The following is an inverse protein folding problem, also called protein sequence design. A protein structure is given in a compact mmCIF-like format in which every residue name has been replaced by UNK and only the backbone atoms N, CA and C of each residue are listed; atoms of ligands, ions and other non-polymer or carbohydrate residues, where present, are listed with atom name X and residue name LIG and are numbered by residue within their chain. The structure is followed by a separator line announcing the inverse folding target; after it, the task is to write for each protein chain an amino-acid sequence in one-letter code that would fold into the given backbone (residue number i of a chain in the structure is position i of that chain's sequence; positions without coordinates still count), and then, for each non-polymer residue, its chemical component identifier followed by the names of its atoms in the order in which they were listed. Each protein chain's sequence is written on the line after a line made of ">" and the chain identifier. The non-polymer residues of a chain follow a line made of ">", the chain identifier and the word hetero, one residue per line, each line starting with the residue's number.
data_IF_976729180090
#
_entry.id   IF_976729180090
#
_cell.length_a   1.000
_cell.length_b   1.000
_cell.length_c   1.000
_cell.angle_alpha   90.00
_cell.angle_beta   90.00
_cell.angle_gamma   90.00
#
_symmetry.space_group_name_H-M   'P 1'
#
loop_
_entity.id
_entity.type
_entity.pdbx_description
1 polymer ?
#
# COMPACT_ATOMS: atom_id res chain seq x y z
N UNK A 1 -7.55 13.77 -15.90
CA UNK A 1 -7.80 12.74 -15.75
C UNK A 1 -9.18 11.94 -15.31
N UNK A 2 -10.06 11.42 -16.29
CA UNK A 2 -11.47 10.69 -15.79
C UNK A 2 -10.71 8.73 -15.16
N UNK A 3 -10.34 9.60 -13.44
CA UNK A 3 -9.84 8.30 -13.15
C UNK A 3 -11.00 7.82 -12.21
N UNK A 4 -11.40 6.68 -13.10
CA UNK A 4 -12.61 5.67 -12.76
C UNK A 4 -11.77 5.15 -11.54
N UNK A 5 -12.72 4.63 -9.98
CA UNK A 5 -12.14 3.87 -9.28
C UNK A 5 -11.76 2.38 -9.63
N UNK A 6 -10.42 1.86 -9.08
CA UNK A 6 -10.65 0.36 -9.25
C UNK A 6 -10.98 -0.29 -8.46
N UNK A 7 -11.22 -1.16 -8.31
CA UNK A 7 -11.94 -2.08 -7.17
C UNK A 7 -11.43 -3.60 -6.87
N UNK A 8 -10.75 -4.14 -5.80
CA UNK A 8 -10.48 -5.46 -5.68
C UNK A 8 -11.36 -6.64 -4.58
N UNK A 9 -11.51 -7.00 -4.73
CA UNK A 9 -12.67 -8.20 -4.24
C UNK A 9 -11.65 -8.96 -3.38
N UNK A 10 -11.30 -9.08 -2.41
CA UNK A 10 -10.73 -10.18 -1.33
C UNK A 10 -11.75 -10.95 -0.66
N UNK A 11 -10.97 -12.38 -0.57
CA UNK A 11 -11.74 -12.99 0.25
C UNK A 11 -11.15 -12.84 1.87
N UNK A 12 -11.98 -13.50 2.61
CA UNK A 12 -12.11 -12.88 3.97
C UNK A 12 -10.53 -13.45 4.91
N UNK A 13 -10.38 -14.29 4.29
CA UNK A 13 -9.08 -14.73 4.98
C UNK A 13 -7.87 -13.80 4.46
N UNK A 14 -7.63 -13.42 3.22
CA UNK A 14 -7.01 -12.76 2.69
C UNK A 14 -7.08 -11.06 2.67
N UNK A 15 -8.72 -10.59 2.94
CA UNK A 15 -8.40 -9.38 3.40
C UNK A 15 -7.88 -9.25 5.23
N UNK A 16 -7.72 -10.34 6.09
CA UNK A 16 -7.45 -10.51 6.98
C UNK A 16 -6.26 -10.70 7.35
N UNK A 17 -5.25 -11.29 6.47
CA UNK A 17 -3.95 -11.21 6.27
C UNK A 17 -3.27 -9.91 6.05
N UNK A 18 -4.09 -9.60 4.51
CA UNK A 18 -3.24 -8.01 4.41
C UNK A 18 -3.61 -6.87 5.12
N UNK A 19 -4.68 -6.55 6.05
CA UNK A 19 -4.74 -5.67 7.18
C UNK A 19 -3.58 -5.98 8.31
N UNK A 20 -3.27 -7.46 8.71
CA UNK A 20 -2.40 -7.38 9.84
C UNK A 20 -1.11 -7.48 9.16
N UNK A 21 -0.35 -7.51 8.24
CA UNK A 21 0.96 -7.42 7.26
C UNK A 21 0.73 -5.24 7.43
N UNK A 22 0.08 -4.96 6.68
CA UNK A 22 -0.30 -3.07 6.67
C UNK A 22 -0.04 -3.15 8.38
N UNK A 23 -1.13 -3.14 9.27
CA UNK A 23 -0.65 -3.08 10.87
C UNK A 23 0.75 -2.74 11.02
N UNK A 24 1.29 -4.29 11.03
CA UNK A 24 3.01 -4.42 10.96
C UNK A 24 3.44 -3.75 10.98
N UNK A 25 3.89 -2.81 9.97
CA UNK A 25 4.32 -1.67 8.99
C UNK A 25 3.76 -0.54 9.77
N UNK A 26 2.56 0.07 10.15
CA UNK A 26 2.15 1.03 10.96
C UNK A 26 2.91 1.39 12.26
N UNK A 27 2.88 0.17 13.56
CA UNK A 27 3.34 -0.91 14.14
C UNK A 27 5.06 -0.66 14.36
N UNK A 28 5.36 -0.26 13.21
CA UNK A 28 6.75 -0.18 13.45
C UNK A 28 7.26 -1.63 13.23
N UNK A 29 6.52 -2.78 13.81
CA UNK A 29 7.03 -4.16 13.76
C UNK A 29 7.87 -4.70 12.50
N UNK A 30 7.43 -4.42 11.19
CA UNK A 30 7.78 -4.61 9.90
C UNK A 30 8.18 -3.12 9.06
N UNK A 31 9.11 -3.29 8.66
CA UNK A 31 9.94 -1.92 7.72
C UNK A 31 8.88 -1.30 6.46
N UNK A 32 8.63 -2.50 5.90
CA UNK A 32 7.90 -2.65 4.28
C UNK A 32 7.12 -3.39 4.01
N UNK A 33 5.96 -3.14 2.96
CA UNK A 33 4.83 -4.02 2.83
C UNK A 33 4.73 -3.69 1.31
N UNK A 34 4.43 -4.59 0.80
CA UNK A 34 4.36 -4.93 -0.87
C UNK A 34 3.16 -5.98 -1.08
N UNK A 35 2.48 -5.73 -2.12
CA UNK A 35 1.38 -6.78 -2.91
C UNK A 35 1.27 -6.43 -3.93
N UNK A 36 0.88 -7.35 -4.83
CA UNK A 36 0.38 -7.72 -5.86
C UNK A 36 -1.04 -7.82 -6.24
N UNK A 37 -1.77 -7.35 -6.36
CA UNK A 37 -3.27 -7.67 -7.01
C UNK A 37 -3.59 -7.27 -8.06
N UNK A 38 -4.80 -8.46 -7.95
CA UNK A 38 -5.42 -8.32 -9.47
C UNK A 38 -6.67 -6.93 -9.48
N UNK A 39 -7.27 -6.70 -10.05
CA UNK A 39 -8.30 -5.99 -9.75
C UNK A 39 -9.57 -6.68 -10.39
N UNK A 40 -10.72 -5.98 -9.86
CA UNK A 40 -11.82 -6.98 -10.62
C UNK A 40 -12.19 -6.61 -11.95
N UNK A 41 -11.12 -5.72 -12.71
CA UNK A 41 -11.50 -5.01 -13.89
C UNK A 41 -10.14 -5.53 -14.66
N UNK A 42 -9.43 -6.69 -14.12
CA UNK A 42 -8.48 -7.45 -14.73
C UNK A 42 -7.07 -6.33 -15.23
N UNK A 43 -6.67 -5.74 -14.03
CA UNK A 43 -5.56 -4.63 -14.04
C UNK A 43 -4.65 -4.96 -12.85
N UNK A 44 -3.64 -5.50 -13.00
CA UNK A 44 -2.44 -5.58 -11.89
C UNK A 44 -2.24 -4.48 -11.33
N UNK A 45 -2.31 -4.55 -9.73
CA UNK A 45 -2.23 -3.04 -9.38
C UNK A 45 -0.75 -3.16 -8.18
N UNK A 46 0.33 -2.88 -8.08
CA UNK A 46 1.00 -2.81 -6.70
C UNK A 46 0.46 -1.61 -5.68
N UNK A 47 0.23 -2.84 -4.07
CA UNK A 47 0.52 -1.58 -3.35
C UNK A 47 1.50 -1.79 -2.42
N UNK A 48 2.07 -0.80 -1.96
CA UNK A 48 3.40 -0.34 -1.05
C UNK A 48 3.32 0.45 -0.04
N UNK A 49 3.49 0.15 0.99
CA UNK A 49 3.94 0.66 2.41
C UNK A 49 5.09 0.66 3.09
N UNK A 50 5.23 1.78 3.18
CA UNK A 50 6.64 1.74 3.89
C UNK A 50 6.39 2.20 5.30
N UNK A 51 7.20 2.02 6.00
CA UNK A 51 7.45 2.38 7.85
C UNK A 51 6.99 3.37 7.91
N UNK A 52 6.61 4.48 9.00
CA UNK A 52 6.77 4.99 9.76
C UNK A 52 7.92 6.06 9.71
N UNK A 53 9.03 5.52 10.22
CA UNK A 53 10.87 6.25 9.66
C UNK A 53 10.81 6.72 8.39
N UNK A 54 10.08 5.83 7.44
CA UNK A 54 10.24 6.21 6.23
C UNK A 54 9.60 7.68 5.73
N UNK A 55 9.42 8.40 6.92
CA UNK A 55 8.49 9.83 6.00
C UNK A 55 9.43 10.74 5.20
N UNK A 56 9.45 10.37 4.38
CA UNK A 56 9.97 11.56 3.36
C UNK A 56 10.07 12.78 3.83
N UNK A 57 10.80 13.57 4.52
CA UNK A 57 10.78 14.88 5.06
C UNK A 57 9.97 15.66 4.21
N UNK A 58 8.88 16.22 4.08
CA UNK A 58 8.41 16.99 3.08
C UNK A 58 8.90 18.44 3.08
N UNK A 59 10.37 18.35 2.93
CA UNK A 59 10.96 19.73 2.83
C UNK A 59 12.16 19.62 2.37
N UNK A 60 12.91 18.42 1.54
CA UNK A 60 14.26 18.92 1.56
C UNK A 60 14.58 19.95 0.09
N UNK A 61 15.17 21.06 0.13
CA UNK A 61 15.14 21.60 -0.88
C UNK A 61 15.95 21.02 -2.12
N UNK A 62 15.22 20.48 -2.78
CA UNK A 62 15.35 20.70 -4.91
C UNK A 62 14.49 21.91 -5.25
N UNK A 63 15.10 22.97 -4.74
CA UNK A 63 15.42 23.85 -5.69
C UNK A 63 16.45 23.68 -6.80
N UNK A 64 15.91 23.68 -8.02
CA UNK A 64 16.44 23.57 -9.55
C UNK A 64 17.03 22.99 -9.62
#
# INVERSE_FOLDING_TARGET
>A
MNSRPQFISLTPDLARALIEEMQAVLDGEASYFHAELWTDSGLQVGVHLSGPEDVVEEGGPYHE
#
